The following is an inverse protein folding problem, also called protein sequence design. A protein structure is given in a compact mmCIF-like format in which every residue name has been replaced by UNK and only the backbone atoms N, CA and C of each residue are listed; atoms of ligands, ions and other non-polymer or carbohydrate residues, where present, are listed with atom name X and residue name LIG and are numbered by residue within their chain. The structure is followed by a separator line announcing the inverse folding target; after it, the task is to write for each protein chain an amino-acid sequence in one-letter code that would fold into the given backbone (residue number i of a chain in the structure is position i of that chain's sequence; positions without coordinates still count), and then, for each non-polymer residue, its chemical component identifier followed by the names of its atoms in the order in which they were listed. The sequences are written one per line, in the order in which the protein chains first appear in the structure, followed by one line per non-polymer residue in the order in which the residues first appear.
data_IF_863621666747
#
_entry.id   IF_863621666747
#
_cell.length_a   1.000
_cell.length_b   1.000
_cell.length_c   1.000
_cell.angle_alpha   90.00
_cell.angle_beta   90.00
_cell.angle_gamma   90.00
#
_symmetry.space_group_name_H-M   'P 1'
#
loop_
_entity.id
_entity.type
_entity.pdbx_description
1 polymer ?
#
# COMPACT_ATOMS: atom_id res chain seq x y z
N UNK A 1 -14.58 -15.65 55.74
CA UNK A 1 -15.02 -15.78 54.03
C UNK A 1 -15.92 -14.14 54.19
N UNK A 2 -15.65 -13.66 53.20
CA UNK A 2 -15.43 -13.74 51.65
C UNK A 2 -14.50 -12.50 51.19
N UNK A 3 -13.34 -12.93 51.30
CA UNK A 3 -12.76 -11.15 50.15
C UNK A 3 -12.89 -11.12 49.47
N UNK A 4 -14.18 -10.32 48.76
CA UNK A 4 -14.35 -10.19 47.42
C UNK A 4 -13.39 -9.51 46.86
N UNK A 5 -12.94 -9.94 46.13
CA UNK A 5 -11.71 -9.42 45.09
C UNK A 5 -12.07 -8.29 44.23
N UNK A 6 -12.88 -7.14 44.58
CA UNK A 6 -13.44 -6.18 42.98
C UNK A 6 -12.02 -6.68 42.05
N UNK A 7 -12.41 -7.16 40.96
CA UNK A 7 -11.44 -7.52 39.29
C UNK A 7 -11.86 -6.41 38.69
N UNK A 8 -11.70 -5.22 38.85
CA UNK A 8 -11.53 -3.96 37.85
C UNK A 8 -10.86 -4.81 36.45
N UNK A 9 -11.88 -4.95 35.66
CA UNK A 9 -10.95 -5.87 34.20
C UNK A 9 -11.07 -4.03 33.26
N UNK A 10 -10.05 -3.70 33.43
CA UNK A 10 -9.26 -2.46 32.58
C UNK A 10 -9.51 -2.54 31.11
N UNK A 11 -10.74 -2.88 31.04
CA UNK A 11 -11.19 -2.86 29.43
C UNK A 11 -10.38 -1.63 28.81
N UNK A 12 -9.02 -1.95 27.89
CA UNK A 12 -8.84 -1.82 27.26
C UNK A 12 -8.98 -1.44 25.75
N UNK A 13 -10.20 -0.56 25.39
CA UNK A 13 -10.86 -0.37 24.61
C UNK A 13 -9.19 -0.03 23.43
N UNK A 14 -8.17 -0.43 22.80
CA UNK A 14 -7.93 -0.27 21.82
C UNK A 14 -8.21 0.46 20.85
N UNK A 15 -8.26 1.52 20.60
CA UNK A 15 -8.73 2.05 19.30
C UNK A 15 -7.76 2.17 18.16
N UNK A 16 -7.88 0.95 17.69
CA UNK A 16 -7.53 0.66 16.35
C UNK A 16 -7.15 1.48 15.36
N UNK A 17 -6.72 2.31 15.03
CA UNK A 17 -6.92 3.17 13.67
C UNK A 17 -6.70 2.18 12.98
N UNK A 18 -7.68 1.58 12.38
CA UNK A 18 -7.77 0.58 11.34
C UNK A 18 -7.27 1.15 10.17
N UNK A 19 -6.11 1.33 10.17
CA UNK A 19 -5.39 1.42 8.31
C UNK A 19 -6.11 1.13 7.60
N UNK A 20 -6.87 1.55 6.33
CA UNK A 20 -7.41 0.98 5.34
C UNK A 20 -6.90 -0.29 4.75
N UNK A 21 -7.86 -1.54 4.43
CA UNK A 21 -7.70 -2.34 4.12
C UNK A 21 -6.16 -2.13 2.72
N UNK A 22 -5.31 -3.08 3.02
CA UNK A 22 -4.39 -2.79 1.34
C UNK A 22 -4.71 -3.20 0.33
N UNK A 23 -4.87 -2.46 -0.68
CA UNK A 23 -5.45 -3.07 -1.74
C UNK A 23 -4.88 -4.15 -2.64
N UNK A 24 -5.64 -4.79 -2.91
CA UNK A 24 -5.28 -5.97 -4.48
C UNK A 24 -3.74 -5.41 -4.77
N UNK A 25 -3.70 -4.14 -5.51
CA UNK A 25 -2.48 -4.26 -6.36
C UNK A 25 -1.51 -3.99 -5.79
N UNK A 26 -1.45 -3.67 -4.11
CA UNK A 26 -0.30 -3.40 -2.93
C UNK A 26 0.37 -5.02 -2.84
N UNK A 27 -1.38 -5.83 -2.09
CA UNK A 27 -1.01 -7.13 -1.77
C UNK A 27 -0.35 -7.93 -2.87
N UNK A 28 -0.67 -7.52 -3.87
CA UNK A 28 0.17 -8.72 -5.08
C UNK A 28 1.39 -8.57 -5.23
N UNK A 29 2.05 -6.76 -4.88
CA UNK A 29 2.89 -6.04 -5.44
C UNK A 29 4.33 -6.93 -4.90
N UNK A 30 5.71 -6.39 -5.02
CA UNK A 30 6.84 -6.71 -4.49
C UNK A 30 7.01 -6.16 -3.13
N UNK A 31 7.42 -6.94 -2.29
CA UNK A 31 8.06 -6.75 -0.91
C UNK A 31 7.96 -5.01 -0.34
N UNK A 32 8.88 -4.54 -1.29
CA UNK A 32 9.39 -2.98 -1.28
C UNK A 32 8.12 -2.17 -1.40
N UNK A 33 7.28 -2.77 -2.20
CA UNK A 33 6.17 -1.88 -2.72
C UNK A 33 5.08 -1.58 -1.24
N UNK A 34 4.98 -3.09 -0.65
CA UNK A 34 4.12 -3.40 1.00
C UNK A 34 4.56 -2.29 1.60
N UNK A 35 6.13 -2.22 1.90
CA UNK A 35 6.31 -1.56 2.90
C UNK A 35 6.63 -0.43 2.56
N UNK A 36 6.62 0.79 1.11
CA UNK A 36 6.12 1.82 1.00
C UNK A 36 4.85 2.12 1.24
N UNK A 37 3.65 1.58 1.20
CA UNK A 37 2.45 1.82 1.61
C UNK A 37 1.92 1.68 2.93
N UNK A 38 2.98 1.04 4.09
CA UNK A 38 2.65 0.78 5.21
C UNK A 38 3.72 2.25 5.69
N UNK A 39 4.45 2.54 5.24
CA UNK A 39 5.21 3.50 5.64
C UNK A 39 4.05 5.04 5.44
N UNK A 40 3.79 4.72 4.32
CA UNK A 40 2.62 5.85 4.21
C UNK A 40 1.75 6.25 5.47
N UNK A 41 1.10 5.03 6.27
CA UNK A 41 0.49 4.78 6.90
C UNK A 41 0.60 5.09 8.56
N UNK A 42 2.35 5.04 8.37
CA UNK A 42 3.11 5.39 9.65
C UNK A 42 2.90 6.72 9.53
N UNK A 43 3.04 7.92 8.37
CA UNK A 43 3.24 9.08 8.74
C UNK A 43 4.78 9.31 7.80
N UNK A 44 5.28 8.58 7.07
CA UNK A 44 6.34 8.51 5.92
C UNK A 44 6.20 8.45 4.62
N UNK A 45 6.53 9.36 3.92
CA UNK A 45 6.58 9.33 2.58
C UNK A 45 8.14 10.16 1.65
N UNK A 46 8.50 8.88 0.93
CA UNK A 46 9.98 9.25 0.43
C UNK A 46 9.68 8.77 -0.90
N UNK A 47 10.73 9.61 -2.20
CA UNK A 47 10.45 9.99 -3.61
C UNK A 47 12.26 9.01 -3.65
N UNK A 48 13.05 9.20 -2.68
CA UNK A 48 14.05 8.66 -2.83
C UNK A 48 14.35 7.27 -1.87
N UNK A 49 14.58 5.92 -2.15
CA UNK A 49 14.34 4.78 -1.51
C UNK A 49 15.57 4.56 -0.80
N UNK A 50 15.78 3.73 -0.10
CA UNK A 50 16.85 3.36 1.15
C UNK A 50 17.55 2.60 -0.08
N UNK A 51 18.81 2.23 0.11
CA UNK A 51 19.58 1.38 -0.78
C UNK A 51 19.07 -0.11 -1.18
N UNK A 52 18.37 -0.65 0.11
CA UNK A 52 17.66 -1.72 0.10
C UNK A 52 16.66 -2.16 -1.01
N UNK A 53 16.21 -0.84 -1.38
CA UNK A 53 15.16 -0.78 -2.54
C UNK A 53 15.64 -0.18 -3.75
N UNK A 54 17.19 -0.04 -3.83
CA UNK A 54 17.56 0.54 -5.16
C UNK A 54 16.96 -0.29 -7.10
N UNK A 55 16.77 -1.46 -6.35
CA UNK A 55 16.29 -1.75 -8.02
C UNK A 55 14.85 -1.30 -8.36
N UNK A 56 14.08 -0.66 -7.11
CA UNK A 56 13.04 -0.26 -7.85
C UNK A 56 12.87 1.52 -8.24
N UNK A 57 14.32 1.87 -7.10
CA UNK A 57 14.37 3.28 -7.59
C UNK A 57 14.23 4.38 -8.71
N UNK A 58 14.90 3.52 -9.46
CA UNK A 58 14.69 4.24 -10.76
C UNK A 58 13.27 4.51 -11.57
N UNK A 59 12.11 3.46 -11.41
CA UNK A 59 10.83 3.20 -11.76
C UNK A 59 10.01 3.99 -11.03
N UNK A 60 10.39 4.06 -9.08
CA UNK A 60 9.93 4.87 -8.49
C UNK A 60 9.75 6.31 -9.08
N UNK A 61 10.97 7.01 -9.17
CA UNK A 61 11.11 8.05 -9.61
C UNK A 61 10.51 8.41 -10.77
N UNK A 62 10.06 7.64 -11.87
CA UNK A 62 9.77 7.77 -13.36
C UNK A 62 8.58 7.80 -13.27
N UNK A 63 7.94 7.11 -12.35
CA UNK A 63 6.52 7.26 -12.14
C UNK A 63 6.18 8.65 -11.46
N UNK A 64 6.81 9.20 -10.39
CA UNK A 64 6.61 10.08 -9.28
C UNK A 64 6.74 10.94 -10.63
N UNK A 65 7.42 11.67 -11.02
CA UNK A 65 8.29 12.74 -11.75
C UNK A 65 6.79 12.87 -13.52
N UNK A 66 6.86 11.57 -13.55
CA UNK A 66 5.60 11.80 -14.78
C UNK A 66 4.02 11.87 -14.76
N UNK A 67 3.75 10.84 -13.43
CA UNK A 67 2.34 10.92 -12.92
C UNK A 67 1.78 11.60 -12.36
N UNK A 68 2.70 11.46 -11.17
CA UNK A 68 2.75 11.98 -10.02
C UNK A 68 2.04 13.14 -9.42
N UNK A 69 2.54 14.26 -10.15
CA UNK A 69 2.03 15.77 -10.01
C UNK A 69 0.23 15.59 -10.46
N UNK A 70 0.26 14.88 -11.55
CA UNK A 70 -1.37 14.38 -11.95
C UNK A 70 -2.19 14.18 -11.19
N UNK A 71 -1.68 12.63 -10.20
CA UNK A 71 -2.28 12.31 -8.97
C UNK A 71 -2.40 13.21 -8.06
N UNK A 72 -1.52 13.61 -7.31
CA UNK A 72 -1.47 15.00 -6.25
C UNK A 72 -2.75 16.21 -6.64
N UNK A 73 -2.46 16.36 -8.07
CA UNK A 73 -3.61 17.70 -8.39
C UNK A 73 -4.96 17.31 -8.39
N UNK A 74 -5.55 15.89 -8.72
CA UNK A 74 -6.52 15.32 -8.86
C UNK A 74 -7.09 15.62 -7.51
N UNK A 75 -6.14 14.56 -6.64
CA UNK A 75 -6.67 14.40 -5.07
C UNK A 75 -7.13 16.05 -4.46
N UNK A 76 -6.08 16.47 -4.59
CA UNK A 76 -6.38 18.08 -3.65
C UNK A 76 -8.07 18.90 -4.71
N UNK A 77 -8.16 18.83 -5.46
CA UNK A 77 -8.84 19.60 -6.72
C UNK A 77 -9.94 19.13 -6.37
N UNK A 78 -9.61 17.13 -5.69
CA UNK A 78 -11.49 17.10 -5.54
C UNK A 78 -11.98 17.07 -3.98
N UNK A 79 -11.24 17.10 -3.28
CA UNK A 79 -10.96 17.51 -1.71
C UNK A 79 -11.43 19.04 -1.72
N UNK A 80 -10.83 20.13 -2.03
CA UNK A 80 -10.62 21.34 -2.13
C UNK A 80 -11.50 22.33 -3.58
N UNK A 81 -12.35 21.94 -4.03
CA UNK A 81 -12.68 22.11 -5.61
C UNK A 81 -12.77 24.20 -5.40
N UNK A 82 -12.79 24.48 -4.24
CA UNK A 82 -13.18 26.54 -4.22
C UNK A 82 -12.14 26.72 -2.94
N UNK A 83 -11.45 25.73 -2.02
CA UNK A 83 -10.63 26.19 -1.30
C UNK A 83 -9.33 26.03 -1.09
N UNK A 84 -8.40 26.65 -2.02
CA UNK A 84 -7.31 26.07 -2.29
C UNK A 84 -6.26 26.69 -1.07
N UNK A 85 -6.32 27.26 -0.37
CA UNK A 85 -5.73 27.98 1.15
C UNK A 85 -5.80 26.22 1.70
N UNK A 86 -6.97 25.67 1.84
CA UNK A 86 -7.29 24.46 2.77
C UNK A 86 -6.31 23.26 1.66
N UNK A 87 -6.14 23.10 0.42
CA UNK A 87 -5.14 22.27 -0.08
C UNK A 87 -3.64 23.03 0.28
N UNK A 88 -3.12 23.60 0.16
CA UNK A 88 -2.54 24.39 0.52
C UNK A 88 -1.82 24.28 2.28
N UNK A 89 -2.49 24.62 3.34
CA UNK A 89 -2.35 23.64 4.55
C UNK A 89 -2.83 22.25 5.10
N UNK A 90 -3.27 21.15 4.49
CA UNK A 90 -3.22 20.22 4.04
C UNK A 90 -1.79 19.26 3.08
N UNK A 91 -1.00 20.00 2.55
CA UNK A 91 0.40 19.93 2.38
C UNK A 91 0.57 19.26 0.97
N UNK A 92 -0.64 19.78 0.25
CA UNK A 92 -0.63 19.89 -1.67
C UNK A 92 0.82 20.27 -2.27
N UNK A 93 1.37 21.29 -2.01
CA UNK A 93 2.68 21.96 -2.32
C UNK A 93 4.20 21.16 -2.27
N UNK A 94 4.04 20.46 -0.83
CA UNK A 94 5.06 19.84 -0.37
C UNK A 94 5.25 18.57 -1.41
N UNK A 95 4.17 17.87 -0.83
CA UNK A 95 3.62 16.51 -2.35
C UNK A 95 3.91 17.04 -3.55
N UNK A 96 3.57 17.43 -4.03
CA UNK A 96 4.05 18.09 -5.74
C UNK A 96 5.34 18.14 -5.52
N UNK A 97 6.40 19.18 -4.68
CA UNK A 97 8.02 19.17 -4.61
C UNK A 97 8.44 17.89 -4.66
N UNK A 98 7.61 17.07 -3.71
CA UNK A 98 8.38 15.71 -3.49
C UNK A 98 8.42 14.80 -4.90
N UNK A 99 7.20 14.76 -5.59
CA UNK A 99 6.91 14.33 -7.03
C UNK A 99 8.00 14.10 -8.02
N UNK A 100 8.28 15.78 -8.03
CA UNK A 100 8.66 16.69 -8.85
C UNK A 100 10.83 16.71 -8.38
N UNK A 101 10.91 16.17 -7.43
CA UNK A 101 11.92 16.23 -6.99
C UNK A 101 12.58 17.31 -6.45
N UNK A 102 11.90 18.72 -6.56
CA UNK A 102 11.94 19.91 -6.07
C UNK A 102 12.80 19.79 -4.42
N UNK A 103 11.86 18.64 -3.97
CA UNK A 103 12.22 18.36 -2.08
C UNK A 103 12.35 17.23 -2.13
N UNK A 104 13.58 16.39 -2.29
CA UNK A 104 14.26 14.85 -2.05
C UNK A 104 14.47 14.51 -0.50
N UNK A 105 14.08 15.56 0.46
CA UNK A 105 14.12 14.72 2.38
C UNK A 105 13.00 14.19 2.33
N UNK A 106 13.53 13.01 3.08
CA UNK A 106 11.88 12.04 3.62
C UNK A 106 10.70 13.02 4.04
N UNK A 107 9.87 12.67 4.05
CA UNK A 107 8.76 14.19 4.48
C UNK A 107 8.02 12.69 5.47
N UNK A 108 7.85 13.24 6.54
CA UNK A 108 7.37 12.88 7.94
C UNK A 108 6.55 13.78 8.40
N UNK A 109 5.31 13.07 8.50
CA UNK A 109 3.65 13.47 9.19
C UNK A 109 3.33 13.17 10.41
N UNK A 110 2.29 13.10 10.59
CA UNK A 110 1.72 12.83 12.09
C UNK A 110 0.16 12.42 11.72
N UNK A 111 0.09 11.13 10.94
CA UNK A 111 -1.55 10.49 10.88
C UNK A 111 -2.88 11.36 11.48
N UNK A 112 -2.44 11.18 12.84
CA UNK A 112 -3.50 11.34 13.73
C UNK A 112 -3.66 12.73 13.69
N UNK A 113 -3.22 13.66 13.04
CA UNK A 113 -3.63 15.14 13.11
C UNK A 113 -3.61 15.70 11.59
N UNK A 114 -3.68 15.14 10.83
CA UNK A 114 -4.04 15.24 9.21
C UNK A 114 -4.29 13.84 8.54
N UNK A 115 -5.08 13.35 7.97
CA UNK A 115 -5.92 12.04 7.76
C UNK A 115 -5.24 12.06 5.98
N UNK A 116 -5.61 13.31 5.64
CA UNK A 116 -5.14 13.53 4.14
C UNK A 116 -3.81 13.73 3.74
N UNK A 117 -2.57 13.19 4.42
CA UNK A 117 -1.04 13.15 4.14
C UNK A 117 -0.68 11.83 3.54
N UNK A 118 -1.32 11.10 4.80
CA UNK A 118 -1.46 9.19 4.85
C UNK A 118 -1.91 8.55 3.47
N UNK A 119 -3.24 9.48 3.09
CA UNK A 119 -4.16 9.02 2.15
C UNK A 119 -3.43 9.17 0.42
N UNK A 120 -3.34 10.76 0.28
CA UNK A 120 -2.06 11.02 -0.92
C UNK A 120 -1.01 10.59 -0.76
N UNK A 121 -0.20 9.95 0.38
CA UNK A 121 0.95 8.84 0.15
C UNK A 121 0.63 7.81 -0.18
N UNK A 122 -0.35 7.33 0.18
CA UNK A 122 -0.89 6.05 0.13
C UNK A 122 -1.19 5.61 -1.53
N UNK A 123 -2.33 6.75 -1.81
CA UNK A 123 -2.32 6.61 -3.29
C UNK A 123 -1.41 6.30 -4.11
N UNK A 124 -0.60 7.56 -3.63
CA UNK A 124 0.88 7.37 -5.07
C UNK A 124 1.42 5.87 -4.87
N UNK A 125 1.79 5.40 -3.82
CA UNK A 125 2.47 3.83 -3.51
C UNK A 125 1.02 3.05 -4.56
N UNK A 126 -0.32 2.96 -4.50
CA UNK A 126 -1.12 2.49 -4.80
C UNK A 126 -1.16 2.39 -6.04
N UNK A 127 -0.85 3.39 -6.55
CA UNK A 127 -0.66 3.88 -8.32
C UNK A 127 0.02 3.22 -9.23
N UNK A 128 1.22 3.46 -8.02
CA UNK A 128 2.49 2.86 -8.86
C UNK A 128 2.45 1.70 -8.48
N UNK A 129 1.94 0.39 -7.82
CA UNK A 129 1.71 -0.80 -7.88
C UNK A 129 0.95 -1.30 -8.89
N UNK A 130 -0.11 -0.36 -9.08
CA UNK A 130 -0.62 -0.64 -10.69
C UNK A 130 -0.32 -0.90 -11.72
N UNK A 131 0.61 -0.60 -11.74
CA UNK A 131 1.63 -0.16 -12.85
C UNK A 131 2.83 -1.10 -13.22
N UNK A 132 2.99 -1.75 -12.04
CA UNK A 132 4.34 -2.87 -11.37
C UNK A 132 3.78 -4.27 -12.15
N UNK A 133 4.61 -5.19 -13.02
CA UNK A 133 4.16 -6.35 -13.05
C UNK A 133 4.54 -7.11 -12.26
N UNK A 134 3.11 -7.86 -12.05
CA UNK A 134 2.77 -9.04 -10.72
C UNK A 134 3.90 -10.12 -10.96
N UNK A 135 4.66 -10.48 -9.41
CA UNK A 135 5.38 -11.08 -9.73
C UNK A 135 4.62 -12.64 -10.26
N UNK A 136 5.62 -13.26 -10.84
CA UNK A 136 5.08 -14.47 -11.82
C UNK A 136 4.47 -16.10 -11.19
N UNK A 137 5.29 -15.64 -9.78
CA UNK A 137 5.61 -16.46 -8.56
C UNK A 137 4.50 -17.67 -7.85
N UNK A 138 3.18 -16.55 -8.24
CA UNK A 138 1.87 -17.28 -7.78
C UNK A 138 0.82 -18.00 -9.30
N UNK A 139 1.38 -17.67 -10.49
CA UNK A 139 0.46 -18.07 -11.40
C UNK A 139 0.84 -19.27 -11.63
N UNK A 140 2.18 -20.33 -11.32
CA UNK A 140 2.63 -21.58 -11.48
C UNK A 140 1.42 -23.06 -10.15
N UNK A 141 1.46 -22.03 -8.97
CA UNK A 141 0.38 -22.55 -7.86
C UNK A 141 -0.96 -23.11 -8.40
N UNK A 142 -1.76 -22.49 -9.06
CA UNK A 142 -3.25 -22.35 -9.44
C UNK A 142 -2.95 -23.28 -10.70
N UNK A 143 -2.33 -22.91 -11.47
CA UNK A 143 -2.36 -23.67 -13.07
C UNK A 143 -2.13 -25.39 -12.97
N UNK A 144 -1.08 -25.65 -11.74
CA UNK A 144 -1.13 -26.59 -11.15
C UNK A 144 -2.31 -27.55 -10.28
N UNK A 145 -2.99 -27.45 -9.78
CA UNK A 145 -4.40 -27.69 -9.54
C UNK A 145 -5.23 -27.62 -10.51
N UNK A 146 -5.23 -27.40 -11.90
CA UNK A 146 -6.18 -27.51 -12.70
C UNK A 146 -5.93 -28.65 -13.46
N UNK A 147 -5.06 -29.78 -13.32
CA UNK A 147 -5.50 -30.88 -14.17
C UNK A 147 -6.08 -31.50 -13.67
N UNK A 148 -7.25 -31.75 -15.07
CA UNK A 148 -8.33 -33.00 -14.42
C UNK A 148 -7.52 -34.32 -15.03
N UNK A 149 -7.25 -35.50 -14.16
CA UNK A 149 -6.84 -36.35 -14.43
C UNK A 149 -6.69 -37.16 -15.43
N UNK A 150 -5.10 -37.40 -15.76
CA UNK A 150 -4.69 -38.67 -16.87
C UNK A 150 -4.72 -39.98 -16.07
N UNK A 151 -5.60 -40.31 -16.35
CA UNK A 151 -5.55 -42.72 -16.87
C UNK A 151 -4.75 -43.42 -16.05
N UNK A 152 -5.77 -44.35 -15.56
CA UNK A 152 -5.94 -45.67 -16.14
C UNK A 152 -7.06 -46.45 -15.86
N UNK A 153 -7.80 -46.72 -16.72
CA UNK A 153 -8.48 -47.92 -16.44
C UNK A 153 -7.94 -49.34 -16.84
N UNK A 154 -8.32 -49.96 -16.52
CA UNK A 154 -7.65 -51.40 -16.68
C UNK A 154 -9.07 -52.50 -17.03
N UNK A 155 -9.33 -52.91 -18.68
CA UNK A 155 -10.12 -53.90 -18.54
C UNK A 155 -9.57 -55.15 -18.22
N UNK A 156 -10.00 -55.95 -17.43
CA UNK A 156 -10.40 -57.58 -17.67
C UNK A 156 -9.44 -58.50 -18.16
N UNK A 157 -9.77 -59.43 -17.44
CA UNK A 157 -9.07 -60.87 -17.51
C UNK A 157 -9.23 -61.44 -16.37
N UNK A 158 -10.66 -62.12 -16.42
CA UNK A 158 -10.93 -63.75 -16.96
C UNK A 158 -10.45 -64.45 -15.75
N UNK A 159 -11.34 -65.76 -15.70
CA UNK A 159 -11.30 -67.16 -14.81
C UNK A 159 -9.86 -68.35 -15.01
N UNK A 160 -9.36 -68.65 -14.34
CA UNK A 160 -9.39 -70.08 -13.79
C UNK A 160 -8.83 -70.33 -12.45
#
# INVERSE_FOLDING_TARGET
MKVLRALCILAFLAMAFAAPPMPDSVVNAQEAIRDLWQLAHEGIFMNTLPWRYRDLQAKWADFLYHEGPGIVNSYYDAKFPYWTAGARWHGKPRFLRMVTFADTKTYSFRPSHDAMKPEVAALLVQRFAEKMPIPKTEWGKDLSLAQPGTSKSYPHSADR
#
